data_IF_076289787777
#
_entry.id   IF_076289787777
#
_cell.length_a   1.000
_cell.length_b   1.000
_cell.length_c   1.000
_cell.angle_alpha   90.00
_cell.angle_beta   90.00
_cell.angle_gamma   90.00
#
_symmetry.space_group_name_H-M   'P 1'
#
loop_
_entity.id
_entity.type
_entity.pdbx_description
1 polymer ?
#
# COMPACT_ATOMS: atom_id res chain seq x y z
N UNK A 1 -33.99 -3.16 9.22
CA UNK A 1 -33.95 -2.57 8.31
C UNK A 1 -32.28 -1.78 8.65
N UNK A 2 -31.35 -2.77 8.38
CA UNK A 2 -30.30 -2.99 7.90
C UNK A 2 -29.67 -1.35 6.72
N UNK A 3 -29.03 -0.37 7.84
CA UNK A 3 -28.37 0.60 7.04
C UNK A 3 -27.60 0.50 5.74
N UNK A 4 -27.55 1.04 4.84
CA UNK A 4 -26.44 0.52 3.48
C UNK A 4 -25.17 1.23 4.32
N UNK A 5 -24.38 0.95 4.81
CA UNK A 5 -23.27 1.95 4.78
C UNK A 5 -22.38 2.24 3.40
N UNK A 6 -22.66 3.22 3.38
CA UNK A 6 -21.59 3.68 2.29
C UNK A 6 -20.31 3.91 2.43
N UNK A 7 -19.31 3.22 1.64
CA UNK A 7 -17.85 3.62 1.50
C UNK A 7 -17.96 4.91 1.12
N UNK A 8 -16.69 5.67 1.79
CA UNK A 8 -16.74 6.99 0.90
C UNK A 8 -16.49 7.10 -0.33
N UNK A 9 -16.04 6.29 -1.09
CA UNK A 9 -16.40 6.53 -2.43
C UNK A 9 -17.80 5.75 -3.01
N UNK A 10 -18.94 6.43 -2.24
CA UNK A 10 -20.17 6.40 -2.53
C UNK A 10 -20.95 5.27 -2.82
N UNK A 11 -20.57 3.64 -3.39
CA UNK A 11 -21.24 3.03 -3.78
C UNK A 11 -22.03 2.23 -2.90
N UNK A 12 -23.64 1.32 -2.92
CA UNK A 12 -24.43 0.27 -2.18
C UNK A 12 -23.68 -0.77 -2.28
N UNK A 13 -23.36 -1.21 -1.42
CA UNK A 13 -22.28 -3.12 -1.17
C UNK A 13 -23.74 -3.89 -0.53
N UNK A 14 -24.03 -4.71 -0.83
CA UNK A 14 -24.90 -5.84 -0.28
C UNK A 14 -23.77 -6.54 0.13
N UNK A 15 -23.95 -7.32 1.85
CA UNK A 15 -23.43 -8.12 2.40
C UNK A 15 -23.02 -9.42 1.55
N UNK A 16 -22.12 -10.14 1.29
CA UNK A 16 -22.41 -11.63 0.73
C UNK A 16 -22.54 -12.51 1.83
N UNK A 17 -23.24 -13.67 1.40
CA UNK A 17 -23.72 -14.44 2.75
C UNK A 17 -22.31 -15.49 3.20
N UNK A 18 -21.15 -15.34 2.17
CA UNK A 18 -19.90 -16.36 2.95
C UNK A 18 -19.06 -15.17 2.71
N UNK A 19 -18.43 -14.26 3.82
CA UNK A 19 -17.96 -13.61 3.41
C UNK A 19 -16.32 -14.28 2.06
N UNK A 20 -15.84 -13.18 1.58
CA UNK A 20 -14.39 -13.98 0.43
C UNK A 20 -12.69 -14.25 1.92
N UNK A 21 -12.24 -14.87 1.06
CA UNK A 21 -10.94 -14.74 1.67
C UNK A 21 -9.86 -13.78 1.54
N UNK A 22 -9.43 -12.67 2.38
CA UNK A 22 -8.62 -12.01 1.49
C UNK A 22 -7.61 -12.82 1.59
N UNK A 23 -6.82 -11.74 0.06
CA UNK A 23 -6.20 -12.07 -0.40
C UNK A 23 -4.49 -11.16 -0.55
N UNK A 24 -3.37 -12.09 0.03
CA UNK A 24 -2.42 -10.99 0.52
C UNK A 24 -2.23 -10.04 -0.69
N UNK A 25 -1.82 -8.46 -0.58
CA UNK A 25 -1.49 -7.71 -1.27
C UNK A 25 -0.26 -6.80 -0.24
N UNK A 26 -0.07 -6.02 -1.42
CA UNK A 26 1.22 -5.00 -1.09
C UNK A 26 0.84 -3.57 -1.71
N UNK A 27 1.43 -2.56 -1.38
CA UNK A 27 1.30 -1.27 -1.55
C UNK A 27 2.48 -0.10 -1.33
N UNK A 28 3.01 0.52 -1.80
CA UNK A 28 4.52 1.04 -1.41
C UNK A 28 3.87 2.74 -1.57
N UNK A 29 3.89 3.39 -0.82
CA UNK A 29 4.16 5.03 -0.25
C UNK A 29 5.36 5.41 -0.57
N UNK A 30 5.63 5.94 -1.36
CA UNK A 30 6.52 6.76 -2.22
C UNK A 30 6.88 8.31 -1.51
N UNK A 31 7.46 8.65 -0.81
CA UNK A 31 7.44 10.56 -0.13
C UNK A 31 8.87 10.86 -0.34
N UNK A 32 8.30 11.80 -0.50
CA UNK A 32 9.41 13.44 -0.96
C UNK A 32 9.43 14.47 0.23
N UNK A 33 10.74 15.00 0.43
CA UNK A 33 10.64 16.66 1.16
C UNK A 33 10.71 17.54 -0.21
N UNK A 34 10.02 18.16 0.05
CA UNK A 34 9.71 19.23 -1.31
C UNK A 34 9.45 20.74 -0.72
N UNK A 35 10.60 21.63 -0.49
CA UNK A 35 10.13 23.43 -0.08
C UNK A 35 9.47 23.20 1.66
N UNK A 36 10.23 21.81 2.22
CA UNK A 36 9.41 21.74 3.51
C UNK A 36 8.80 20.95 3.94
N UNK A 37 7.99 20.81 3.20
CA UNK A 37 6.32 20.16 3.27
C UNK A 37 6.64 18.24 2.66
N UNK A 38 6.24 17.50 3.40
CA UNK A 38 6.08 16.33 2.55
C UNK A 38 4.98 16.07 1.70
N UNK A 39 5.72 15.33 0.63
CA UNK A 39 4.62 14.79 -0.16
C UNK A 39 5.00 13.55 -0.66
N UNK A 40 3.42 12.88 -1.23
CA UNK A 40 3.32 11.42 -1.66
C UNK A 40 3.11 11.32 -2.85
N UNK A 41 3.60 10.28 -3.51
CA UNK A 41 2.90 9.99 -5.47
C UNK A 41 1.55 9.07 -4.86
N UNK A 42 0.45 9.50 -5.49
CA UNK A 42 -0.16 9.30 -5.85
C UNK A 42 -1.15 8.88 -7.20
N UNK A 43 -1.93 8.29 -7.75
CA UNK A 43 -2.34 8.28 -8.87
C UNK A 43 -3.56 7.60 -8.96
N UNK A 44 -4.53 8.00 -9.66
CA UNK A 44 -6.23 7.77 -9.57
C UNK A 44 -6.06 6.04 -10.58
N UNK A 45 -6.59 4.96 -9.90
CA UNK A 45 -7.28 4.01 -10.64
C UNK A 45 -7.73 4.25 -11.90
N UNK A 46 -7.62 3.57 -12.83
CA UNK A 46 -8.70 3.49 -14.28
C UNK A 46 -10.23 3.28 -14.07
N UNK A 47 -10.95 3.56 -14.72
CA UNK A 47 -12.04 3.09 -14.95
C UNK A 47 -12.82 1.28 -14.99
N UNK A 48 -11.62 1.16 -15.34
CA UNK A 48 -11.64 -0.28 -15.38
C UNK A 48 -11.65 -1.03 -14.53
N UNK A 49 -10.88 -0.82 -13.60
CA UNK A 49 -11.18 -1.45 -11.72
C UNK A 49 -12.42 -1.78 -11.82
N UNK A 50 -12.56 -3.25 -11.56
CA UNK A 50 -13.60 -4.07 -10.67
C UNK A 50 -13.65 -3.00 -9.40
N UNK A 51 -12.66 -2.66 -8.63
CA UNK A 51 -12.49 -2.19 -7.39
C UNK A 51 -11.78 -1.22 -7.06
N UNK A 52 -13.16 -0.30 -6.54
CA UNK A 52 -12.87 1.17 -6.04
C UNK A 52 -12.27 1.88 -7.60
N UNK A 53 -12.56 2.23 -8.98
CA UNK A 53 -12.37 2.64 -9.78
C UNK A 53 -12.31 4.43 -9.50
N UNK A 54 -11.53 5.46 -10.21
CA UNK A 54 -11.26 6.57 -10.11
C UNK A 54 -11.09 7.18 -8.97
N UNK A 55 -10.60 6.50 -7.68
CA UNK A 55 -10.03 7.05 -6.65
C UNK A 55 -8.47 7.13 -6.80
N UNK A 56 -8.01 8.16 -5.88
CA UNK A 56 -6.78 8.24 -5.54
C UNK A 56 -6.14 7.08 -4.96
N UNK A 57 -4.69 6.57 -4.56
CA UNK A 57 -4.29 5.26 -4.33
C UNK A 57 -3.04 5.37 -4.32
N UNK A 58 -2.11 4.57 -3.55
CA UNK A 58 -0.71 4.30 -4.00
C UNK A 58 -0.59 3.15 -4.70
N UNK A 59 0.42 2.97 -5.67
CA UNK A 59 0.82 1.97 -6.28
C UNK A 59 0.85 0.44 -5.67
N UNK A 60 0.54 -0.18 -6.00
CA UNK A 60 0.07 -1.49 -5.57
C UNK A 60 -1.07 -2.83 -6.60
N UNK A 61 -0.28 -3.94 -5.64
CA UNK A 61 -1.36 -5.12 -5.77
C UNK A 61 -1.34 -6.15 -5.09
N UNK A 62 -1.76 -7.11 -5.66
CA UNK A 62 -1.64 -8.54 -5.48
C UNK A 62 -0.25 -9.12 -4.90
N UNK A 63 -0.09 -10.12 -3.99
CA UNK A 63 1.35 -11.13 -4.31
C UNK A 63 1.39 -12.29 -5.36
N UNK A 64 1.93 -12.15 -6.00
CA UNK A 64 2.09 -13.49 -6.86
C UNK A 64 2.74 -14.48 -6.39
N UNK A 65 3.13 -15.19 -7.22
CA UNK A 65 3.38 -16.82 -6.68
C UNK A 65 4.70 -16.39 -6.96
N UNK A 66 5.10 -15.77 -7.95
CA UNK A 66 6.66 -15.64 -8.72
C UNK A 66 7.34 -14.58 -7.75
N UNK A 67 6.59 -13.39 -6.96
CA UNK A 67 7.39 -13.09 -5.67
C UNK A 67 8.27 -13.67 -4.59
N UNK A 68 7.63 -14.86 -4.42
CA UNK A 68 8.46 -15.34 -3.58
C UNK A 68 9.80 -16.20 -4.27
N UNK A 69 10.27 -15.73 -4.91
CA UNK A 69 11.38 -16.55 -5.91
C UNK A 69 12.34 -15.41 -6.52
N UNK A 70 12.03 -14.24 -6.29
CA UNK A 70 12.72 -13.35 -6.87
C UNK A 70 13.99 -12.94 -6.77
N UNK A 71 15.08 -12.43 -7.49
CA UNK A 71 16.34 -12.63 -7.05
C UNK A 71 16.19 -11.27 -6.22
N UNK A 72 17.37 -10.82 -5.72
CA UNK A 72 16.94 -9.47 -4.82
C UNK A 72 18.41 -8.68 -5.02
N UNK A 73 18.43 -7.51 -5.22
CA UNK A 73 19.98 -6.59 -5.29
C UNK A 73 20.08 -6.31 -3.84
N UNK A 74 19.28 -6.44 -2.98
CA UNK A 74 19.45 -6.27 -1.55
C UNK A 74 17.80 -6.40 -0.65
N UNK A 75 18.25 -7.73 0.21
CA UNK A 75 16.88 -8.06 1.00
C UNK A 75 16.15 -6.86 2.46
N UNK A 76 15.44 -7.66 2.59
CA UNK A 76 15.09 -6.54 3.70
C UNK A 76 15.56 -6.08 4.76
N UNK A 77 15.46 -4.75 5.64
CA UNK A 77 16.47 -4.63 6.36
C UNK A 77 16.06 -5.32 7.73
N UNK A 78 16.86 -6.29 8.46
CA UNK A 78 16.53 -6.46 10.05
C UNK A 78 15.70 -6.17 10.81
N UNK A 79 15.37 -4.71 11.11
CA UNK A 79 13.93 -4.24 11.47
C UNK A 79 12.65 -4.60 11.13
N UNK A 80 12.96 -4.37 9.51
CA UNK A 80 11.81 -4.81 8.61
C UNK A 80 11.37 -6.38 8.67
N UNK A 81 12.05 -6.43 8.06
CA UNK A 81 12.08 -8.14 8.54
C UNK A 81 11.21 -9.47 9.54
N UNK A 82 11.94 -8.52 11.03
CA UNK A 82 11.19 -8.90 11.95
C UNK A 82 9.75 -8.37 12.31
N UNK A 83 9.49 -7.13 11.97
CA UNK A 83 8.28 -7.01 11.93
C UNK A 83 6.92 -7.73 10.75
N UNK A 84 7.81 -8.09 9.98
CA UNK A 84 7.02 -8.67 9.14
C UNK A 84 6.94 -10.58 9.20
N UNK A 85 8.00 -11.17 10.00
CA UNK A 85 8.57 -12.46 10.53
C UNK A 85 7.49 -12.99 11.69
N UNK A 86 7.36 -12.05 12.53
CA UNK A 86 6.41 -12.34 13.66
C UNK A 86 5.30 -12.75 12.97
N UNK A 87 4.91 -12.85 11.94
CA UNK A 87 3.66 -13.40 11.62
C UNK A 87 3.08 -14.18 10.09
N UNK A 88 4.71 -13.89 9.22
CA UNK A 88 4.91 -14.55 8.16
C UNK A 88 6.13 -15.16 8.16
N UNK A 89 5.78 -16.26 7.29
CA UNK A 89 7.81 -17.07 7.20
C UNK A 89 8.79 -15.95 6.42
N UNK A 90 9.81 -15.94 6.43
CA UNK A 90 10.93 -15.11 5.84
C UNK A 90 10.93 -14.88 4.32
N UNK A 91 10.25 -15.93 3.55
CA UNK A 91 10.37 -16.45 1.77
C UNK A 91 8.63 -15.64 1.81
N UNK A 92 7.63 -15.54 2.84
CA UNK A 92 6.28 -14.41 2.60
C UNK A 92 6.94 -13.27 3.15
N UNK A 93 7.72 -12.68 3.44
CA UNK A 93 7.64 -11.52 4.32
C UNK A 93 8.81 -10.67 2.87
N UNK A 94 9.63 -11.40 2.37
CA UNK A 94 10.02 -10.86 0.89
C UNK A 94 9.44 -10.56 -0.28
N UNK A 95 8.20 -11.67 -0.19
CA UNK A 95 7.09 -11.67 -1.31
C UNK A 95 6.38 -10.73 -1.53
N UNK A 96 5.64 -9.69 0.01
CA UNK A 96 5.24 -8.88 0.48
C UNK A 96 5.63 -8.07 -0.29
N UNK A 97 7.02 -7.33 0.10
CA UNK A 97 8.10 -6.40 -0.16
C UNK A 97 8.15 -6.27 -1.29
N UNK A 98 8.67 -7.42 -2.30
CA UNK A 98 8.69 -7.71 -3.91
C UNK A 98 7.58 -7.58 -4.39
N UNK A 99 6.44 -7.36 -3.97
CA UNK A 99 5.08 -7.42 -4.47
C UNK A 99 4.72 -5.48 -4.92
N UNK A 100 5.00 -5.38 -3.53
CA UNK A 100 4.88 -3.58 -3.38
C UNK A 100 5.91 -3.17 -4.61
N UNK A 101 7.34 -3.63 -4.74
CA UNK A 101 8.16 -3.05 -5.54
C UNK A 101 7.64 -3.11 -6.61
N UNK A 102 7.20 -4.48 -7.58
CA UNK A 102 6.99 -4.96 -8.80
C UNK A 102 5.87 -4.04 -9.13
N UNK A 103 4.90 -4.12 -8.25
CA UNK A 103 3.06 -3.11 -8.81
C UNK A 103 4.05 -1.85 -8.85
N UNK A 104 4.54 -1.13 -8.08
CA UNK A 104 5.21 0.16 -8.28
C UNK A 104 5.64 0.48 -9.67
N UNK A 105 6.88 -0.89 -10.50
CA UNK A 105 7.11 -0.28 -11.05
C UNK A 105 6.31 -0.69 -12.29
N UNK A 106 5.75 -1.42 -12.16
CA UNK A 106 4.04 -1.66 -13.17
C UNK A 106 3.43 0.00 -13.84
N UNK A 107 2.83 0.13 -12.39
CA UNK A 107 2.19 1.09 -12.73
C UNK A 107 2.80 2.18 -12.47
N UNK A 108 3.60 2.92 -12.06
CA UNK A 108 4.61 4.33 -12.38
C UNK A 108 5.68 4.25 -12.96
N UNK A 109 6.17 3.14 -13.11
CA UNK A 109 7.68 3.34 -14.28
C UNK A 109 8.80 3.30 -13.23
N UNK A 110 8.42 3.89 -11.51
CA UNK A 110 9.81 4.13 -11.18
C UNK A 110 10.42 2.71 -10.64
N UNK A 111 11.68 2.90 -10.49
CA UNK A 111 13.05 1.40 -10.21
C UNK A 111 13.03 2.09 -8.82
N UNK A 112 12.91 0.75 -7.93
CA UNK A 112 13.23 0.30 -6.74
C UNK A 112 14.30 -0.88 -6.68
N UNK A 113 15.81 -0.39 -7.33
CA UNK A 113 16.74 -1.52 -6.91
C UNK A 113 17.42 -1.45 -8.79
N UNK A 114 17.37 -2.13 -9.46
CA UNK A 114 18.71 -2.37 -10.86
C UNK A 114 17.48 -2.78 -11.71
N UNK A 115 17.92 -2.02 -12.79
CA UNK A 115 17.60 -3.16 -14.37
C UNK A 115 18.09 -4.30 -14.57
N UNK A 116 17.39 -5.34 -15.07
CA UNK A 116 17.70 -6.79 -14.99
C UNK A 116 16.57 -7.47 -16.08
N UNK A 117 17.02 -8.27 -16.98
CA UNK A 117 16.76 -8.68 -17.96
C UNK A 117 15.04 -8.22 -18.50
N UNK A 118 14.91 -6.66 -18.63
CA UNK A 118 13.60 -6.34 -19.06
C UNK A 118 12.95 -6.36 -18.21
N UNK A 119 13.34 -6.76 -16.76
CA UNK A 119 12.60 -6.33 -15.44
C UNK A 119 12.99 -5.27 -14.67
N UNK A 120 13.18 -5.58 -13.33
CA UNK A 120 13.91 -5.07 -11.95
C UNK A 120 14.46 -6.25 -11.07
N UNK A 121 15.83 -5.58 -10.63
CA UNK A 121 16.14 -6.63 -9.60
C UNK A 121 15.31 -5.82 -8.37
N UNK A 122 14.73 -6.25 -7.33
CA UNK A 122 14.52 -5.18 -6.20
C UNK A 122 15.55 -5.22 -5.17
N UNK A 123 15.38 -3.89 -4.72
CA UNK A 123 16.50 -3.46 -3.40
C UNK A 123 15.73 -3.28 -2.54
N UNK A 124 15.29 -4.04 -1.50
CA UNK A 124 14.11 -3.55 -0.51
C UNK A 124 14.69 -3.21 0.88
N UNK A 125 16.34 -3.16 0.68
CA UNK A 125 16.97 -2.28 2.07
C UNK A 125 16.42 -1.54 2.60
N UNK A 126 15.95 -0.29 1.62
CA UNK A 126 15.44 0.82 2.04
C UNK A 126 14.03 0.95 2.44
N UNK A 127 13.17 0.19 2.12
CA UNK A 127 11.61 -0.14 2.78
C UNK A 127 11.52 -0.19 3.96
N UNK A 128 10.48 0.76 4.70
CA UNK A 128 10.03 0.91 5.72
C UNK A 128 8.30 0.38 5.82
N UNK A 129 8.38 -0.68 7.19
CA UNK A 129 6.90 -1.13 6.95
C UNK A 129 6.32 -0.42 7.72
N UNK A 130 5.12 0.04 7.51
CA UNK A 130 4.41 1.34 8.06
C UNK A 130 3.27 0.78 8.75
N UNK A 131 2.39 -0.04 7.78
CA UNK A 131 1.38 -0.46 8.41
C UNK A 131 0.46 -1.67 7.84
N UNK A 132 -0.60 -1.98 7.88
CA UNK A 132 -1.33 -3.24 7.69
C UNK A 132 -2.89 -3.01 7.54
N UNK A 133 -3.74 -3.33 6.36
CA UNK A 133 -5.06 -3.63 6.98
C UNK A 133 -5.97 -4.60 5.80
N UNK A 134 -7.09 -4.75 6.35
CA UNK A 134 -7.63 -6.25 6.21
C UNK A 134 -9.09 -5.48 5.66
N UNK A 135 -9.73 -5.65 4.15
CA UNK A 135 -10.93 -5.17 3.84
C UNK A 135 -11.86 -5.63 4.62
N UNK A 136 -12.89 -5.09 4.58
CA UNK A 136 -13.94 -5.73 5.53
C UNK A 136 -14.84 -6.90 5.20
N UNK A 137 -15.46 -7.64 6.38
CA UNK A 137 -15.64 -9.15 5.69
C UNK A 137 -17.28 -8.99 5.04
N UNK A 138 -17.66 -7.50 4.41
CA UNK A 138 -18.60 -7.52 3.81
C UNK A 138 -18.28 -6.87 2.00
N UNK A 139 -16.97 -6.71 2.31
CA UNK A 139 -16.64 -6.30 1.01
C UNK A 139 -16.55 -7.46 -0.26
N UNK A 140 -16.62 -7.40 -1.70
CA UNK A 140 -16.72 -8.13 -2.66
C UNK A 140 -15.46 -8.81 -3.34
N UNK A 141 -14.42 -8.05 -2.57
CA UNK A 141 -12.95 -8.41 -2.89
C UNK A 141 -12.38 -7.68 -1.32
N UNK A 142 -11.32 -8.86 -1.02
CA UNK A 142 -10.99 -8.70 0.36
C UNK A 142 -9.68 -8.89 -0.01
N UNK A 143 -8.77 -7.88 0.88
CA UNK A 143 -7.34 -8.10 0.72
C UNK A 143 -6.35 -7.86 2.10
N UNK A 144 -6.04 -8.61 2.57
CA UNK A 144 -4.81 -8.25 3.75
C UNK A 144 -3.60 -7.96 2.94
N UNK A 145 -4.00 -6.37 3.04
CA UNK A 145 -2.44 -5.24 2.37
C UNK A 145 -1.61 -5.02 3.41
N UNK A 146 -0.02 -4.72 2.88
CA UNK A 146 0.67 -4.52 3.58
C UNK A 146 1.44 -3.34 2.94
N UNK A 147 1.73 -2.22 3.86
CA UNK A 147 1.63 -1.07 3.46
C UNK A 147 3.43 -0.57 3.60
N UNK A 148 4.03 -0.54 2.81
CA UNK A 148 5.10 -0.15 3.03
C UNK A 148 5.69 1.49 2.51
N UNK A 149 6.84 1.74 2.89
CA UNK A 149 7.34 3.33 2.61
C UNK A 149 8.96 3.24 2.04
N UNK A 150 9.21 4.26 0.78
CA UNK A 150 10.08 4.80 0.93
C UNK A 150 10.44 5.95 0.08
N UNK A 151 11.46 6.48 1.19
CA UNK A 151 11.84 8.13 -0.11
C UNK A 151 12.69 8.05 -1.34
N UNK A 152 11.68 8.78 -2.03
CA UNK A 152 12.07 9.21 -3.49
C UNK A 152 13.37 9.30 -4.03
N UNK A 153 14.34 9.62 -3.05
CA UNK A 153 15.82 9.51 -3.44
C UNK A 153 16.35 8.35 -3.57
N UNK A 154 15.84 6.83 -2.79
CA UNK A 154 16.30 5.23 -3.49
C UNK A 154 15.31 4.68 -4.01
N UNK A 155 14.73 5.23 -4.86
CA UNK A 155 14.06 5.32 -6.24
C UNK A 155 14.85 5.79 -7.29
N UNK A 156 14.73 5.78 -8.80
CA UNK A 156 15.21 5.93 -10.02
C UNK A 156 14.06 6.12 -10.86
N UNK A 157 14.01 6.46 -12.46
CA UNK A 157 13.35 6.87 -12.86
C UNK A 157 12.24 8.21 -13.16
N UNK A 158 11.79 8.47 -13.81
CA UNK A 158 10.73 9.38 -13.64
C UNK A 158 8.68 8.65 -13.82
N UNK A 159 8.68 9.13 -12.89
CA UNK A 159 6.97 8.54 -12.27
C UNK A 159 6.47 8.66 -13.79
N UNK A 160 5.72 8.08 -14.14
CA UNK A 160 4.49 7.84 -15.73
C UNK A 160 3.39 6.80 -15.22
N UNK A 161 2.11 8.10 -16.16
CA UNK A 161 0.59 7.14 -16.13
C UNK A 161 1.21 5.37 -17.26
N UNK A 162 0.39 5.01 -16.24
CA UNK A 162 -0.13 3.31 -17.18
C UNK A 162 -1.27 2.97 -16.89
N UNK A 163 -1.70 1.73 -17.73
CA UNK A 163 -3.06 1.05 -18.22
C UNK A 163 -4.24 1.01 -16.72
N UNK A 164 -3.19 0.66 -15.53
CA UNK A 164 -3.95 0.88 -14.51
C UNK A 164 -3.94 1.94 -13.22
N UNK A 165 -3.40 2.74 -13.52
CA UNK A 165 -2.59 3.89 -12.36
C UNK A 165 -2.62 5.11 -13.48
N UNK A 166 -3.43 6.02 -13.20
CA UNK A 166 -3.09 7.45 -14.79
C UNK A 166 -3.33 8.47 -13.55
N UNK A 167 -3.06 10.31 -14.12
CA UNK A 167 -3.12 11.05 -13.00
C UNK A 167 -2.41 11.41 -11.68
N UNK A 168 -0.71 10.69 -12.55
CA UNK A 168 -0.02 10.44 -10.83
C UNK A 168 0.46 11.80 -10.71
N UNK A 169 0.62 12.21 -9.81
CA UNK A 169 1.03 13.41 -8.77
C UNK A 169 1.50 13.45 -7.91
N UNK A 170 2.35 14.02 -7.40
CA UNK A 170 3.14 14.53 -5.66
C UNK A 170 1.89 15.73 -4.97
N UNK A 171 1.27 15.29 -3.78
CA UNK A 171 0.14 15.67 -3.46
C UNK A 171 1.03 15.90 -1.95
N UNK A 172 0.63 17.03 -1.37
CA UNK A 172 0.95 17.10 0.16
C UNK A 172 0.57 16.19 0.88
N UNK A 173 0.82 15.94 2.14
CA UNK A 173 -0.17 15.14 3.46
C UNK A 173 -1.26 15.77 3.55
N UNK A 174 -0.98 17.49 3.74
CA UNK A 174 -2.24 18.02 4.09
C UNK A 174 -3.31 17.59 3.37
N UNK A 175 -3.20 18.14 1.56
CA UNK A 175 -4.44 18.02 0.48
C UNK A 175 -4.57 16.33 0.62
N UNK A 176 -3.64 15.29 0.47
CA UNK A 176 -3.86 13.97 -0.15
C UNK A 176 -5.35 13.27 0.92
N UNK A 177 -4.77 14.23 2.45
CA UNK A 177 -5.92 13.94 3.87
C UNK A 177 -7.04 14.53 3.28
N UNK A 178 -7.37 15.75 2.34
CA UNK A 178 -9.00 16.30 2.14
C UNK A 178 -9.57 15.46 0.56
N UNK A 179 -8.56 15.05 -0.05
CA UNK A 179 -9.02 14.20 -1.31
C UNK A 179 -10.07 13.13 -0.73
N UNK A 180 -10.66 12.63 -1.76
CA UNK A 180 -11.91 11.75 -1.85
C UNK A 180 -10.95 10.36 -1.54
N UNK A 181 -10.51 9.60 -1.00
CA UNK A 181 -9.68 8.59 -0.73
C UNK A 181 -10.42 7.22 -0.25
N UNK A 182 -10.04 6.06 -0.34
CA UNK A 182 -10.16 4.79 0.55
C UNK A 182 -10.28 5.17 2.12
N UNK A 183 -10.46 4.56 2.96
CA UNK A 183 -10.89 4.70 4.75
C UNK A 183 -9.43 4.52 5.27
N UNK A 184 -8.68 3.01 4.65
CA UNK A 184 -7.44 2.49 4.53
C UNK A 184 -6.23 3.59 3.93
N UNK A 185 -6.90 4.50 2.74
CA UNK A 185 -5.72 5.48 2.11
C UNK A 185 -5.28 6.33 3.50
N UNK A 186 -6.64 6.88 3.89
CA UNK A 186 -6.93 8.21 4.56
C UNK A 186 -5.79 7.75 5.89
N UNK A 187 -5.89 6.36 6.49
CA UNK A 187 -5.06 6.14 7.53
C UNK A 187 -3.59 5.71 7.25
N UNK A 188 -3.93 5.06 6.53
CA UNK A 188 -1.87 5.19 5.86
C UNK A 188 -1.32 6.71 5.90
N UNK A 189 -2.46 7.58 5.05
CA UNK A 189 -1.81 8.67 5.33
C UNK A 189 -1.71 9.53 6.28
N UNK A 190 -2.70 9.30 7.76
CA UNK A 190 -2.07 9.66 8.79
C UNK A 190 -1.06 8.94 9.36
N UNK A 191 -0.78 7.81 9.61
CA UNK A 191 0.49 7.35 10.10
C UNK A 191 1.80 7.50 9.20
N UNK A 192 1.88 7.48 7.63
CA UNK A 192 3.02 8.47 7.35
C UNK A 192 3.10 9.76 7.67
N UNK A 193 1.87 10.76 7.91
CA UNK A 193 2.28 11.80 8.76
C UNK A 193 2.93 12.02 10.30
N UNK A 194 2.38 11.16 11.05
CA UNK A 194 2.98 10.87 12.68
C UNK A 194 4.24 10.27 12.54
N UNK A 195 4.82 9.69 11.42
CA UNK A 195 6.24 9.24 11.26
C UNK A 195 6.96 10.05 10.58
N UNK A 196 6.59 11.12 10.18
CA UNK A 196 7.38 12.28 9.71
C UNK A 196 7.45 13.14 10.97
N UNK A 197 6.22 13.52 11.24
CA UNK A 197 6.69 13.84 13.32
C UNK A 197 7.29 13.16 13.61
N UNK A 198 7.89 12.75 13.49
CA UNK A 198 8.87 11.91 14.56
C UNK A 198 8.18 10.66 15.57
N UNK A 199 6.88 10.69 15.29
CA UNK A 199 6.20 9.58 16.13
C UNK A 199 6.55 7.72 16.02
N UNK A 200 6.84 7.20 16.93
CA UNK A 200 7.46 5.84 16.55
C UNK A 200 6.45 4.96 17.34
N UNK A 201 5.52 4.53 16.64
CA UNK A 201 4.50 3.00 17.43
C UNK A 201 5.44 2.06 17.82
N UNK A 202 4.91 1.70 18.84
CA UNK A 202 4.98 0.32 19.60
C UNK A 202 4.12 -0.53 18.85
N UNK A 203 5.29 -0.88 17.73
CA UNK A 203 4.47 -2.38 16.52
C UNK A 203 3.67 -1.49 15.44
N UNK A 204 2.84 -2.71 14.70
CA UNK A 204 2.78 -1.94 13.27
C UNK A 204 1.38 -1.92 13.45
N UNK A 205 0.21 -0.49 13.11
CA UNK A 205 -0.62 -0.38 13.12
C UNK A 205 -1.78 -1.07 11.70
N UNK A 206 -2.30 -2.34 12.99
CA UNK A 206 -3.33 -2.99 11.69
C UNK A 206 -4.82 -1.85 11.89
N UNK A 207 -5.33 -1.67 10.10
CA UNK A 207 -6.60 -1.37 10.42
C UNK A 207 -7.58 -2.39 9.63
N UNK A 208 -8.66 -2.32 10.33
CA UNK A 208 -9.67 -3.67 10.13
C UNK A 208 -11.26 -3.12 10.41
N UNK A 209 -11.93 -3.70 10.30
CA UNK A 209 -13.29 -3.62 10.74
C UNK A 209 -14.16 -4.46 11.74
N UNK A 210 -14.51 -4.29 12.72
CA UNK A 210 -15.38 -5.19 13.69
C UNK A 210 -16.70 -4.32 14.11
N UNK A 211 -17.34 -5.46 13.49
CA UNK A 211 -19.05 -5.02 13.60
C UNK A 211 -19.37 -3.52 13.13
N UNK A 212 -19.01 -3.40 11.44
CA UNK A 212 -18.55 -2.55 10.79
C UNK A 212 -18.20 -1.10 11.04
N UNK A 213 -17.44 -1.42 11.93
CA UNK A 213 -16.80 -0.12 12.10
C UNK A 213 -15.18 -0.07 12.21
N UNK A 214 -14.29 0.87 11.63
CA UNK A 214 -13.13 0.83 11.74
C UNK A 214 -12.45 0.67 12.82
N UNK A 215 -11.39 -0.11 13.52
CA UNK A 215 -10.53 0.13 14.48
C UNK A 215 -9.29 -0.33 14.14
N UNK A 216 -8.13 0.79 14.88
CA UNK A 216 -7.07 0.16 14.67
C UNK A 216 -5.92 -0.46 16.40
N UNK A 217 -5.24 -1.06 15.41
CA UNK A 217 -4.70 -2.16 16.36
C UNK A 217 -3.41 -2.16 16.58
N UNK A 218 -2.20 -1.61 17.68
CA UNK A 218 -0.96 -1.55 17.50
C UNK A 218 -0.74 -3.53 17.87
N UNK A 219 0.27 -3.75 16.70
CA UNK A 219 0.66 -5.31 17.02
C UNK A 219 1.98 -5.38 17.34
N UNK A 220 2.55 -5.97 18.28
CA UNK A 220 4.11 -5.73 18.32
C UNK A 220 4.51 -6.99 17.55
#
# INVERSE_FOLDING_TARGET
MSALKKTKAGRPYTRPKKPARPRDAASLVIYRQHKGVTEVLMGRRTSRHRFMPNIFVFPGGRVDLADRDVNLACDLAKPVARKLENKWSARMARALAVAAVRETFEETGLIIGEHYNGGIRPNLGSLDYVARAITPPDSPMRFHARFFAIDVRDTSGQPCDSDELHDLQWVTLVDALAMDVADVTEFVLGEIKRHREGWKPFGVPLFSYRNGRAVVKYEA
#
